data_IF_569489955227
#
_entry.id   IF_569489955227
#
_cell.length_a   1.000
_cell.length_b   1.000
_cell.length_c   1.000
_cell.angle_alpha   90.00
_cell.angle_beta   90.00
_cell.angle_gamma   90.00
#
_symmetry.space_group_name_H-M   'P 1'
#
loop_
_entity.id
_entity.type
_entity.pdbx_description
1 polymer ?
#
# COMPACT_ATOMS: atom_id res chain seq x y z
N UNK A 1 -18.52 0.63 -6.08
CA UNK A 1 -18.11 1.67 -5.63
C UNK A 1 -16.72 1.14 -4.51
N UNK A 2 -15.60 0.54 -4.41
CA UNK A 2 -14.66 0.69 -3.17
C UNK A 2 -14.35 2.10 -2.82
N UNK A 3 -15.23 2.54 -1.08
CA UNK A 3 -15.02 3.88 -0.54
C UNK A 3 -13.57 3.66 0.45
N UNK A 4 -12.53 4.00 0.51
CA UNK A 4 -11.40 3.78 1.61
C UNK A 4 -10.92 5.59 1.69
N UNK A 5 -10.71 5.68 3.12
CA UNK A 5 -10.70 6.73 3.83
C UNK A 5 -9.31 7.04 4.62
N UNK A 6 -8.45 7.77 4.58
CA UNK A 6 -7.04 8.14 4.66
C UNK A 6 -6.86 9.19 5.13
N UNK A 7 -7.60 9.51 6.59
CA UNK A 7 -7.73 11.34 6.99
C UNK A 7 -6.69 11.95 7.78
N UNK A 8 -5.48 12.36 7.75
CA UNK A 8 -4.59 12.97 7.84
C UNK A 8 -3.69 13.49 6.88
N UNK A 9 -4.21 13.98 5.63
CA UNK A 9 -3.38 15.00 4.52
C UNK A 9 -3.50 16.36 5.37
N UNK A 10 -2.89 16.67 5.84
CA UNK A 10 -2.56 18.04 5.90
C UNK A 10 -2.35 18.67 5.39
N UNK A 11 -1.28 18.21 4.03
CA UNK A 11 -1.14 18.82 3.03
C UNK A 11 -2.08 17.84 1.70
N UNK A 12 -2.03 18.81 0.69
CA UNK A 12 -3.20 18.58 -0.17
C UNK A 12 -2.50 17.63 -1.16
N UNK A 13 -1.73 16.70 -0.96
CA UNK A 13 -0.71 15.78 -1.66
C UNK A 13 -1.33 14.59 -2.17
N UNK A 14 -2.04 14.39 -3.41
CA UNK A 14 -2.51 13.21 -3.96
C UNK A 14 -1.09 11.96 -4.01
N UNK A 15 -0.57 12.25 -3.28
CA UNK A 15 0.99 10.86 -3.31
C UNK A 15 0.29 9.03 -3.20
N UNK A 16 -0.35 8.65 -2.77
CA UNK A 16 -0.76 7.40 -2.84
C UNK A 16 -1.15 7.40 -3.67
N UNK A 17 -0.75 6.49 -4.70
CA UNK A 17 -1.45 5.55 -5.69
C UNK A 17 -1.82 3.59 -5.61
N UNK A 18 -2.70 4.28 -5.25
CA UNK A 18 -3.40 2.42 -5.39
C UNK A 18 -3.06 1.65 -6.32
N UNK A 19 -2.52 0.40 -6.37
CA UNK A 19 -2.33 -0.77 -7.08
C UNK A 19 -3.23 -2.17 -7.02
N UNK A 20 -3.50 -2.49 -8.05
CA UNK A 20 -3.93 -4.03 -7.49
C UNK A 20 -2.92 -5.22 -7.32
N UNK A 21 -3.50 -6.15 -6.60
CA UNK A 21 -2.56 -7.21 -6.19
C UNK A 21 -2.35 -8.34 -7.71
N UNK A 22 -1.57 -9.52 -7.19
CA UNK A 22 -1.90 -9.97 -8.48
C UNK A 22 -2.74 -10.80 -8.77
N UNK A 23 -3.89 -11.22 -7.61
CA UNK A 23 -4.90 -12.12 -8.73
C UNK A 23 -6.24 -11.35 -8.29
N UNK A 24 -6.24 -10.04 -8.21
CA UNK A 24 -7.24 -8.95 -8.64
C UNK A 24 -8.32 -9.24 -7.05
N UNK A 25 -8.10 -9.99 -6.06
CA UNK A 25 -8.63 -10.25 -4.42
C UNK A 25 -8.23 -8.69 -4.01
N UNK A 26 -6.92 -7.78 -3.99
CA UNK A 26 -6.73 -7.25 -2.89
C UNK A 26 -6.40 -5.59 -3.54
N UNK A 27 -6.50 -4.56 -3.28
CA UNK A 27 -5.69 -3.62 -3.72
C UNK A 27 -4.86 -2.82 -2.50
N UNK A 28 -3.83 -2.58 -2.96
CA UNK A 28 -2.45 -1.52 -2.18
C UNK A 28 -2.56 -0.50 -2.45
N UNK A 29 -2.92 0.58 -1.15
CA UNK A 29 -2.80 1.91 -0.99
C UNK A 29 -1.35 2.09 0.23
N UNK A 30 -0.86 3.41 0.22
CA UNK A 30 -0.12 3.86 1.08
C UNK A 30 -0.89 4.59 2.11
N UNK A 31 -0.52 4.58 3.55
CA UNK A 31 -1.15 5.20 4.22
C UNK A 31 -0.24 6.56 5.24
N UNK A 32 -0.87 7.30 5.94
CA UNK A 32 -0.42 8.60 6.30
C UNK A 32 0.75 8.16 8.07
N UNK A 33 -0.09 6.93 8.40
CA UNK A 33 0.36 5.68 9.89
C UNK A 33 1.85 5.31 9.22
N UNK A 34 2.76 5.52 8.33
CA UNK A 34 3.22 4.48 7.43
C UNK A 34 3.52 3.41 7.62
N UNK A 35 2.19 3.02 6.91
CA UNK A 35 1.86 1.63 6.55
C UNK A 35 1.12 1.29 5.32
N UNK A 36 1.14 -0.12 4.75
CA UNK A 36 0.30 -0.09 3.74
C UNK A 36 -0.99 -0.51 3.78
N UNK A 37 -1.93 -0.12 3.45
CA UNK A 37 -3.40 -0.72 3.89
C UNK A 37 -3.88 -1.45 2.84
N UNK A 38 -4.16 -2.76 3.31
CA UNK A 38 -4.62 -3.67 2.10
C UNK A 38 -6.37 -3.90 2.36
N UNK A 39 -6.81 -3.71 1.07
CA UNK A 39 -8.09 -3.52 0.89
C UNK A 39 -8.60 -4.73 -0.22
N UNK A 40 -9.53 -5.48 0.70
CA UNK A 40 -9.79 -6.95 0.18
C UNK A 40 -11.05 -6.53 -0.56
N UNK A 41 -11.21 -6.80 -1.89
CA UNK A 41 -12.33 -6.50 -2.86
C UNK A 41 -13.12 -7.26 -2.30
N UNK A 42 -13.65 -8.32 -2.36
CA UNK A 42 -14.77 -9.09 -2.24
C UNK A 42 -15.92 -8.48 -1.03
N UNK A 43 -14.82 -8.92 0.54
CA UNK A 43 -15.07 -8.64 1.48
C UNK A 43 -15.06 -6.88 2.37
N UNK A 44 -14.90 -5.89 1.42
CA UNK A 44 -14.60 -4.32 1.21
C UNK A 44 -14.01 -4.04 2.83
N UNK A 45 -13.10 -4.86 3.67
CA UNK A 45 -12.36 -4.84 4.79
C UNK A 45 -11.15 -4.38 4.48
N UNK A 46 -10.41 -3.65 5.51
CA UNK A 46 -9.20 -3.19 5.26
C UNK A 46 -9.16 -3.81 6.45
N UNK A 47 -7.07 -4.12 5.96
CA UNK A 47 -5.85 -4.41 6.85
C UNK A 47 -5.15 -3.45 6.78
N UNK A 48 -3.98 -3.23 7.66
CA UNK A 48 -2.76 -2.42 7.67
C UNK A 48 -1.60 -3.36 7.62
N UNK A 49 -0.30 -3.38 6.82
CA UNK A 49 0.94 -3.72 6.76
C UNK A 49 1.65 -2.44 7.68
N UNK A 50 2.32 -2.82 8.72
CA UNK A 50 3.20 -1.71 9.59
C UNK A 50 4.17 -2.38 10.07
N UNK A 51 5.42 -1.53 9.69
CA UNK A 51 6.29 -2.09 10.42
C UNK A 51 7.42 -0.96 11.45
N UNK A 52 8.06 -1.52 12.10
CA UNK A 52 8.95 -0.61 13.19
C UNK A 52 10.20 0.09 11.97
N UNK A 53 10.65 -0.63 11.17
CA UNK A 53 11.61 -0.12 9.88
C UNK A 53 10.60 0.84 8.89
N UNK A 54 9.52 0.53 8.82
CA UNK A 54 8.86 1.70 7.58
C UNK A 54 8.99 3.35 8.57
N UNK A 55 9.87 3.59 8.11
CA UNK A 55 10.01 5.47 8.66
C UNK A 55 9.01 6.24 8.03
N UNK A 56 8.87 5.46 6.94
CA UNK A 56 8.01 6.84 5.65
C UNK A 56 6.96 6.27 5.08
N UNK A 57 6.24 6.95 4.63
CA UNK A 57 5.16 6.42 4.14
C UNK A 57 4.89 6.25 2.33
N UNK A 58 5.07 4.76 2.01
CA UNK A 58 5.23 4.35 0.72
C UNK A 58 4.30 5.01 -0.16
N UNK A 59 4.75 5.44 -1.37
CA UNK A 59 3.63 6.40 -2.03
C UNK A 59 3.70 5.91 -3.29
N UNK A 60 4.40 4.90 -3.77
CA UNK A 60 4.46 4.33 -5.56
C UNK A 60 4.80 2.38 -4.96
N UNK A 61 4.06 1.76 -5.76
CA UNK A 61 4.22 0.44 -5.80
C UNK A 61 3.89 -0.13 -7.01
N UNK A 62 4.68 -1.48 -6.90
CA UNK A 62 4.73 -2.47 -8.10
C UNK A 62 4.79 -3.74 -7.40
N UNK A 63 3.73 -4.48 -8.23
CA UNK A 63 3.56 -5.58 -7.77
C UNK A 63 4.70 -6.62 -9.05
N UNK A 64 5.06 -7.81 -8.04
CA UNK A 64 6.31 -8.39 -9.20
C UNK A 64 5.79 -9.28 -9.98
N UNK A 65 6.09 -9.09 -11.40
CA UNK A 65 5.70 -9.76 -12.49
C UNK A 65 5.58 -11.04 -12.41
N UNK A 66 6.51 -11.94 -11.64
CA UNK A 66 6.87 -13.31 -11.91
C UNK A 66 6.99 -14.22 -11.07
N UNK A 67 6.37 -13.34 -9.39
CA UNK A 67 6.02 -13.78 -8.26
C UNK A 67 5.51 -13.00 -7.15
N UNK A 68 4.25 -14.55 -7.48
CA UNK A 68 2.42 -13.80 -6.99
C UNK A 68 3.41 -13.60 -5.35
N UNK A 69 2.30 -12.78 -4.77
CA UNK A 69 2.29 -11.89 -3.76
C UNK A 69 3.87 -11.13 -3.03
N UNK A 70 4.20 -10.90 -4.11
CA UNK A 70 5.53 -9.85 -4.24
C UNK A 70 5.08 -8.68 -3.98
N UNK A 71 5.08 -7.39 -3.03
CA UNK A 71 5.04 -6.51 -3.79
C UNK A 71 6.43 -5.34 -3.34
N UNK A 72 6.35 -4.27 -3.99
CA UNK A 72 7.82 -3.64 -4.01
C UNK A 72 6.98 -2.19 -3.91
N UNK A 73 7.53 -0.90 -2.75
CA UNK A 73 6.75 0.19 -2.78
C UNK A 73 8.20 0.89 -2.22
N UNK A 74 8.46 2.65 -2.98
CA UNK A 74 8.77 3.58 -2.57
C UNK A 74 8.35 4.36 -1.77
N UNK A 75 8.83 5.47 -0.95
CA UNK A 75 8.45 6.27 -0.37
C UNK A 75 8.95 7.79 -1.36
N UNK A 76 8.60 8.82 -0.83
CA UNK A 76 8.88 10.17 -1.08
C UNK A 76 10.07 10.62 -0.82
N UNK A 77 10.66 9.83 0.12
CA UNK A 77 12.02 10.24 0.43
C UNK A 77 13.49 8.91 0.43
N UNK A 78 13.43 8.53 -0.71
CA UNK A 78 14.12 7.95 -1.36
C UNK A 78 13.92 5.95 -0.60
N UNK A 79 13.52 6.07 0.15
CA UNK A 79 13.21 4.37 0.99
C UNK A 79 12.69 3.23 0.01
N UNK A 80 13.06 2.24 -0.22
CA UNK A 80 12.15 0.85 -0.99
C UNK A 80 12.10 -0.11 0.07
N UNK A 81 10.58 -0.31 0.07
CA UNK A 81 10.31 -1.29 1.42
C UNK A 81 10.00 -2.57 -0.26
N UNK A 82 10.11 -3.99 0.39
CA UNK A 82 9.28 -4.85 -0.27
C UNK A 82 8.65 -6.50 0.42
N UNK A 83 7.37 -6.22 0.26
CA UNK A 83 6.53 -7.34 1.36
C UNK A 83 6.09 -8.24 0.13
N UNK A 84 6.32 -9.34 0.83
CA UNK A 84 6.41 -10.94 0.39
C UNK A 84 5.59 -12.15 1.36
N UNK A 85 4.49 -12.59 0.84
CA UNK A 85 4.11 -13.89 1.41
C UNK A 85 4.92 -14.32 1.32
N UNK A 86 4.98 -15.45 2.21
CA UNK A 86 5.46 -16.64 2.88
C UNK A 86 4.67 -17.66 3.08
#
# INVERSE_FOLDING_TARGET
MIHHYNNHANSGQSFFRAIWGWDDSYLFVGNMKRAVDVIYVVNRTTSSLDSTYMTASPCRFAAHPCISGTLAGATGYGQVYMWTTT
#
